data_IF_254206414327
#
_entry.id   IF_254206414327
#
_cell.length_a   1.000
_cell.length_b   1.000
_cell.length_c   1.000
_cell.angle_alpha   90.00
_cell.angle_beta   90.00
_cell.angle_gamma   90.00
#
_symmetry.space_group_name_H-M   'P 1'
#
loop_
_entity.id
_entity.type
_entity.pdbx_description
1 polymer ?
2 non-polymer ?
3 non-polymer ?
4 non-polymer ?
5 water ?
#
# COMPACT_ATOMS: atom_id res chain seq x y z
N UNK A 1 7.16 13.11 -19.58
CA UNK A 1 7.26 13.80 -18.26
C UNK A 1 8.46 13.28 -17.47
N UNK A 2 8.90 14.06 -16.50
CA UNK A 2 9.95 13.68 -15.51
C UNK A 2 9.27 12.98 -14.33
N UNK A 3 10.06 12.24 -13.56
CA UNK A 3 9.66 11.64 -12.28
C UNK A 3 10.36 12.38 -11.15
N UNK A 4 9.76 12.31 -9.98
CA UNK A 4 10.27 12.79 -8.69
C UNK A 4 10.47 11.56 -7.80
N UNK A 5 11.70 11.25 -7.48
CA UNK A 5 12.07 10.00 -6.76
C UNK A 5 12.34 10.34 -5.28
N UNK A 6 11.50 9.79 -4.42
CA UNK A 6 11.59 9.88 -2.95
C UNK A 6 11.98 8.52 -2.37
N UNK A 7 12.79 8.48 -1.29
CA UNK A 7 12.97 7.23 -0.54
C UNK A 7 11.60 6.71 -0.06
N UNK A 8 11.38 5.40 -0.06
CA UNK A 8 10.09 4.78 0.38
C UNK A 8 9.83 5.11 1.87
N UNK A 9 10.88 5.23 2.70
CA UNK A 9 10.67 5.42 4.16
C UNK A 9 11.90 6.01 4.83
N UNK A 10 11.67 6.68 5.94
CA UNK A 10 12.76 7.18 6.83
C UNK A 10 12.23 7.02 8.25
N UNK A 11 13.12 6.99 9.23
CA UNK A 11 12.71 6.95 10.64
C UNK A 11 13.78 7.62 11.50
N UNK A 12 13.38 8.02 12.67
CA UNK A 12 14.27 8.62 13.67
C UNK A 12 13.50 8.62 14.96
N UNK A 13 14.19 8.86 16.04
CA UNK A 13 13.55 8.94 17.38
C UNK A 13 13.14 10.38 17.67
N UNK A 14 12.22 10.59 18.62
CA UNK A 14 11.80 11.93 19.00
C UNK A 14 12.96 12.86 19.36
N UNK A 15 12.89 14.10 18.91
CA UNK A 15 13.89 15.14 19.13
C UNK A 15 14.93 15.19 18.04
N UNK A 16 14.99 14.21 17.14
CA UNK A 16 16.10 14.11 16.17
C UNK A 16 15.68 14.88 14.91
N UNK A 17 16.62 15.02 13.98
CA UNK A 17 16.41 15.66 12.68
C UNK A 17 16.30 14.58 11.61
N UNK A 18 15.31 14.69 10.73
CA UNK A 18 15.20 13.76 9.59
C UNK A 18 15.12 14.58 8.30
N UNK A 19 15.75 14.11 7.24
CA UNK A 19 15.67 14.71 5.89
C UNK A 19 15.07 13.69 4.92
N UNK A 20 14.20 14.20 4.05
CA UNK A 20 13.49 13.45 3.00
C UNK A 20 13.85 14.13 1.69
N UNK A 21 14.44 13.38 0.77
CA UNK A 21 14.92 13.90 -0.53
C UNK A 21 13.88 13.61 -1.62
N UNK A 22 13.96 14.37 -2.71
CA UNK A 22 13.04 14.36 -3.86
C UNK A 22 13.85 14.72 -5.11
N UNK A 23 14.29 13.70 -5.87
CA UNK A 23 15.24 13.85 -7.00
C UNK A 23 14.45 13.93 -8.30
N UNK A 24 14.71 14.97 -9.09
CA UNK A 24 14.01 15.16 -10.38
C UNK A 24 14.78 14.35 -11.42
N UNK A 25 14.09 13.48 -12.15
CA UNK A 25 14.68 12.54 -13.16
C UNK A 25 15.32 13.29 -14.35
N UNK A 26 14.65 14.30 -14.91
CA UNK A 26 15.17 15.12 -16.04
C UNK A 26 14.82 16.61 -15.84
N UNK A 27 15.60 17.50 -16.43
CA UNK A 27 15.35 18.95 -16.34
C UNK A 27 15.96 19.52 -15.08
N UNK A 28 15.66 20.78 -14.78
CA UNK A 28 16.29 21.55 -13.68
C UNK A 28 15.35 21.55 -12.48
N UNK A 29 15.79 21.06 -11.32
CA UNK A 29 14.97 21.12 -10.08
C UNK A 29 14.52 22.57 -9.90
N UNK A 30 15.39 23.53 -10.24
CA UNK A 30 15.17 24.98 -10.04
C UNK A 30 14.20 25.54 -11.12
N UNK A 31 13.83 24.78 -12.14
CA UNK A 31 12.96 25.25 -13.26
C UNK A 31 11.52 25.41 -12.80
N UNK A 32 11.04 24.63 -11.81
CA UNK A 32 9.64 24.74 -11.31
C UNK A 32 9.64 24.60 -9.79
N UNK A 33 8.55 25.04 -9.16
CA UNK A 33 8.42 25.11 -7.70
C UNK A 33 8.08 23.71 -7.15
N UNK A 34 8.64 23.40 -5.98
CA UNK A 34 8.37 22.12 -5.27
C UNK A 34 7.51 22.41 -4.03
N UNK A 35 6.42 21.64 -3.88
CA UNK A 35 5.54 21.62 -2.69
C UNK A 35 5.80 20.34 -1.88
N UNK A 36 5.59 20.40 -0.57
CA UNK A 36 5.59 19.20 0.29
C UNK A 36 4.26 19.10 1.03
N UNK A 37 3.65 17.93 0.95
CA UNK A 37 2.39 17.61 1.67
C UNK A 37 2.65 16.52 2.70
N UNK A 38 2.13 16.74 3.89
CA UNK A 38 2.06 15.78 5.00
C UNK A 38 0.69 15.12 5.00
N UNK A 39 0.63 13.79 5.06
CA UNK A 39 -0.62 13.07 5.28
C UNK A 39 -0.41 12.12 6.47
N UNK A 40 -0.90 12.52 7.63
CA UNK A 40 -0.95 11.62 8.81
C UNK A 40 -1.93 10.49 8.54
N UNK A 41 -1.71 9.28 9.10
CA UNK A 41 -2.58 8.14 8.83
C UNK A 41 -4.01 8.54 9.25
N UNK A 42 -4.99 8.30 8.38
CA UNK A 42 -6.40 8.62 8.63
C UNK A 42 -6.71 10.10 8.46
N UNK A 43 -5.78 10.93 7.97
CA UNK A 43 -6.03 12.38 7.76
C UNK A 43 -5.94 12.75 6.28
N UNK A 44 -6.42 13.94 6.00
CA UNK A 44 -6.32 14.63 4.71
C UNK A 44 -4.91 15.20 4.62
N UNK A 45 -4.38 15.36 3.41
CA UNK A 45 -3.11 16.02 3.24
C UNK A 45 -3.15 17.48 3.70
N UNK A 46 -2.00 17.97 4.13
CA UNK A 46 -1.73 19.38 4.55
C UNK A 46 -0.43 19.82 3.87
N UNK A 47 -0.38 21.05 3.40
CA UNK A 47 0.86 21.60 2.85
C UNK A 47 1.73 22.02 4.04
N UNK A 48 2.94 21.53 4.08
CA UNK A 48 3.95 22.04 5.04
C UNK A 48 4.96 22.96 4.31
N UNK A 49 5.14 22.83 3.01
CA UNK A 49 6.06 23.70 2.23
C UNK A 49 5.45 23.97 0.85
N UNK A 50 5.48 25.23 0.42
CA UNK A 50 5.22 25.56 -1.00
C UNK A 50 6.36 26.43 -1.55
N UNK A 51 6.50 26.48 -2.87
CA UNK A 51 7.52 27.30 -3.58
C UNK A 51 8.89 27.02 -2.97
N UNK A 52 9.20 25.74 -2.79
CA UNK A 52 10.56 25.23 -2.44
C UNK A 52 10.80 25.36 -0.93
N UNK A 53 10.49 26.50 -0.32
CA UNK A 53 10.93 26.78 1.07
C UNK A 53 9.99 27.71 1.84
N UNK A 54 8.80 28.03 1.32
CA UNK A 54 7.83 28.87 2.03
C UNK A 54 6.96 27.99 2.93
N UNK A 55 6.82 28.39 4.18
CA UNK A 55 6.00 27.72 5.18
C UNK A 55 4.67 28.42 5.29
N UNK A 56 3.53 27.71 5.13
CA UNK A 56 2.21 28.25 5.45
C UNK A 56 2.13 28.67 6.92
N UNK A 57 1.36 29.70 7.22
CA UNK A 57 1.20 30.10 8.64
C UNK A 57 0.58 28.90 9.35
N UNK A 58 0.96 28.67 10.58
CA UNK A 58 0.52 27.50 11.34
C UNK A 58 1.49 26.33 11.23
N UNK A 59 2.40 26.36 10.25
CA UNK A 59 3.41 25.27 10.09
C UNK A 59 4.66 25.66 10.88
N UNK A 60 5.04 24.85 11.90
CA UNK A 60 6.20 25.15 12.74
C UNK A 60 7.47 25.32 11.91
N UNK A 61 8.37 26.21 12.35
CA UNK A 61 9.72 26.44 11.77
C UNK A 61 10.59 25.17 11.85
N UNK A 62 10.14 24.11 12.53
CA UNK A 62 10.81 22.77 12.56
C UNK A 62 10.85 22.18 11.15
N UNK A 63 9.94 22.57 10.27
CA UNK A 63 9.87 22.09 8.87
C UNK A 63 10.59 23.06 7.95
N UNK A 64 11.54 22.58 7.17
CA UNK A 64 12.34 23.45 6.27
C UNK A 64 12.46 22.78 4.91
N UNK A 65 12.12 23.52 3.87
CA UNK A 65 12.32 23.07 2.49
C UNK A 65 13.60 23.64 1.94
N UNK A 66 14.28 22.89 1.07
CA UNK A 66 15.53 23.36 0.42
C UNK A 66 15.60 22.76 -0.97
N UNK A 67 16.49 23.32 -1.78
CA UNK A 67 16.76 22.87 -3.17
C UNK A 67 18.27 22.69 -3.27
N UNK A 68 18.71 21.58 -3.84
CA UNK A 68 20.14 21.24 -4.11
C UNK A 68 20.28 21.09 -5.63
N UNK A 69 20.73 22.16 -6.29
CA UNK A 69 20.85 22.20 -7.76
C UNK A 69 21.89 21.16 -8.20
N UNK A 70 22.98 21.04 -7.44
CA UNK A 70 24.09 20.09 -7.71
C UNK A 70 23.58 18.65 -7.82
N UNK A 71 22.57 18.26 -7.04
CA UNK A 71 22.02 16.87 -7.01
C UNK A 71 20.66 16.81 -7.71
N UNK A 72 20.16 17.94 -8.22
CA UNK A 72 18.82 18.07 -8.86
C UNK A 72 17.70 17.54 -7.93
N UNK A 73 17.74 17.94 -6.68
CA UNK A 73 16.80 17.44 -5.65
C UNK A 73 16.22 18.61 -4.85
N UNK A 74 15.04 18.37 -4.30
CA UNK A 74 14.42 19.10 -3.18
C UNK A 74 14.50 18.24 -1.90
N UNK A 75 14.59 18.87 -0.74
CA UNK A 75 14.56 18.17 0.55
C UNK A 75 13.59 18.89 1.50
N UNK A 76 12.93 18.08 2.32
CA UNK A 76 12.18 18.50 3.49
C UNK A 76 12.98 18.03 4.71
N UNK A 77 13.36 18.97 5.57
CA UNK A 77 14.13 18.66 6.78
C UNK A 77 13.23 18.98 7.94
N UNK A 78 12.99 17.97 8.76
CA UNK A 78 12.19 18.15 10.00
C UNK A 78 13.11 17.98 11.21
N UNK A 79 13.27 19.05 11.98
CA UNK A 79 14.09 19.06 13.23
C UNK A 79 13.17 18.87 14.43
N UNK A 80 13.73 18.48 15.57
CA UNK A 80 12.93 18.38 16.80
C UNK A 80 11.75 17.47 16.59
N UNK A 81 12.00 16.30 16.01
CA UNK A 81 10.91 15.36 15.62
C UNK A 81 9.95 15.10 16.80
N UNK A 82 8.65 15.19 16.53
CA UNK A 82 7.56 14.87 17.47
C UNK A 82 6.76 13.68 16.92
N UNK A 83 6.01 12.98 17.78
CA UNK A 83 5.24 11.77 17.35
C UNK A 83 4.17 12.19 16.34
N UNK A 84 3.67 13.43 16.39
CA UNK A 84 2.63 13.94 15.44
C UNK A 84 3.22 14.07 14.02
N UNK A 85 4.57 14.09 13.86
CA UNK A 85 5.24 14.20 12.53
C UNK A 85 5.19 12.87 11.78
N UNK A 86 4.82 11.77 12.44
CA UNK A 86 4.65 10.46 11.78
C UNK A 86 3.54 10.56 10.71
N UNK A 87 3.88 10.29 9.43
CA UNK A 87 3.03 10.63 8.26
C UNK A 87 3.72 10.19 6.97
N UNK A 88 2.98 10.19 5.86
CA UNK A 88 3.54 10.08 4.50
C UNK A 88 3.81 11.51 4.06
N UNK A 89 4.94 11.74 3.43
CA UNK A 89 5.34 13.06 2.89
C UNK A 89 5.51 12.88 1.39
N UNK A 90 4.88 13.79 0.65
CA UNK A 90 4.88 13.84 -0.83
C UNK A 90 5.50 15.15 -1.28
N UNK A 91 6.47 15.08 -2.18
CA UNK A 91 6.93 16.24 -2.97
C UNK A 91 6.14 16.29 -4.28
N UNK A 92 6.03 17.49 -4.86
CA UNK A 92 5.19 17.76 -6.06
C UNK A 92 5.78 18.98 -6.79
N UNK A 93 5.89 18.90 -8.12
CA UNK A 93 6.38 19.98 -9.02
C UNK A 93 5.62 19.86 -10.37
N UNK A 94 6.19 20.42 -11.46
CA UNK A 94 5.60 20.32 -12.82
C UNK A 94 6.55 20.74 -13.94
N UNK A 95 6.30 20.15 -15.10
CA UNK A 95 6.72 20.69 -16.42
C UNK A 95 5.40 21.05 -17.13
N UNK A 96 5.24 22.32 -17.54
CA UNK A 96 4.04 22.82 -18.24
C UNK A 96 2.76 22.44 -17.48
N UNK A 97 1.75 21.87 -18.16
CA UNK A 97 0.43 21.52 -17.56
C UNK A 97 0.60 20.25 -16.72
N UNK A 98 1.73 19.54 -16.88
CA UNK A 98 1.92 18.24 -16.22
C UNK A 98 2.46 18.47 -14.79
N UNK A 99 1.52 18.34 -13.84
CA UNK A 99 1.76 18.15 -12.38
C UNK A 99 2.41 16.78 -12.18
N UNK A 100 3.51 16.73 -11.43
CA UNK A 100 4.27 15.49 -11.09
C UNK A 100 4.38 15.45 -9.56
N UNK A 101 3.86 14.38 -8.95
CA UNK A 101 4.05 14.03 -7.52
C UNK A 101 5.15 12.97 -7.36
N UNK A 102 5.85 13.01 -6.22
CA UNK A 102 6.67 11.88 -5.76
C UNK A 102 5.82 10.69 -5.33
N UNK A 103 6.45 9.53 -5.20
CA UNK A 103 5.78 8.29 -4.78
C UNK A 103 5.51 8.31 -3.29
N UNK A 104 6.10 9.25 -2.54
CA UNK A 104 5.76 9.42 -1.12
C UNK A 104 6.78 8.72 -0.24
N UNK A 105 7.03 9.28 0.92
CA UNK A 105 7.97 8.74 1.92
C UNK A 105 7.22 8.53 3.21
N UNK A 106 7.25 7.32 3.76
CA UNK A 106 6.69 7.11 5.11
C UNK A 106 7.73 7.51 6.16
N UNK A 107 7.41 8.46 7.01
CA UNK A 107 8.27 8.85 8.17
C UNK A 107 7.75 8.16 9.42
N UNK A 108 8.53 7.26 10.04
CA UNK A 108 8.14 6.64 11.34
C UNK A 108 8.91 7.34 12.46
N UNK A 109 8.24 7.80 13.50
CA UNK A 109 8.91 8.29 14.71
C UNK A 109 9.02 7.06 15.59
N UNK A 110 10.21 6.51 15.73
CA UNK A 110 10.40 5.15 16.29
C UNK A 110 9.67 5.03 17.62
N UNK A 111 8.79 4.03 17.72
CA UNK A 111 8.07 3.72 18.96
C UNK A 111 8.57 2.47 19.66
N UNK A 112 9.54 1.81 19.06
CA UNK A 112 10.12 0.51 19.51
C UNK A 112 11.40 0.32 18.71
N UNK A 113 12.26 -0.66 19.07
CA UNK A 113 13.49 -0.88 18.34
C UNK A 113 13.24 -1.27 16.88
N UNK A 114 14.16 -0.89 16.00
CA UNK A 114 14.16 -1.39 14.62
C UNK A 114 14.34 -2.90 14.62
N UNK A 115 13.65 -3.56 13.70
CA UNK A 115 13.74 -5.02 13.49
C UNK A 115 13.72 -5.31 12.01
N UNK A 116 14.69 -6.09 11.54
CA UNK A 116 14.84 -6.46 10.13
C UNK A 116 13.90 -7.62 9.85
N UNK A 117 13.28 -7.65 8.65
CA UNK A 117 12.30 -8.68 8.32
C UNK A 117 12.91 -10.09 8.17
N UNK A 118 12.20 -11.11 8.64
CA UNK A 118 12.40 -12.49 8.14
C UNK A 118 11.68 -12.59 6.81
N UNK A 119 12.37 -13.06 5.78
CA UNK A 119 11.80 -13.20 4.41
C UNK A 119 11.88 -14.67 4.01
N UNK A 120 10.75 -15.27 3.63
CA UNK A 120 10.73 -16.66 3.17
C UNK A 120 9.94 -16.73 1.88
N UNK A 121 10.58 -17.27 0.83
CA UNK A 121 9.95 -17.37 -0.48
C UNK A 121 9.54 -18.83 -0.69
N UNK A 122 8.29 -19.06 -1.07
CA UNK A 122 7.77 -20.44 -1.29
C UNK A 122 7.51 -20.65 -2.76
N UNK A 123 7.96 -21.80 -3.35
CA UNK A 123 7.61 -22.17 -4.72
C UNK A 123 6.17 -22.66 -4.79
N UNK A 124 5.59 -22.90 -5.98
CA UNK A 124 4.20 -23.30 -6.06
C UNK A 124 3.94 -24.58 -5.28
N UNK A 125 2.79 -24.71 -4.62
CA UNK A 125 2.40 -25.97 -3.95
C UNK A 125 1.91 -26.96 -5.04
N UNK A 126 2.05 -28.26 -4.81
CA UNK A 126 1.59 -29.34 -5.72
C UNK A 126 0.10 -29.20 -6.02
N UNK A 127 -0.69 -29.01 -4.97
CA UNK A 127 -2.15 -28.89 -5.15
C UNK A 127 -2.47 -27.74 -6.10
N UNK A 128 -1.91 -26.54 -5.94
CA UNK A 128 -2.37 -25.39 -6.78
C UNK A 128 -2.01 -25.66 -8.25
N UNK A 129 -0.89 -26.31 -8.53
CA UNK A 129 -0.43 -26.63 -9.91
C UNK A 129 -1.53 -27.42 -10.62
N UNK A 130 -2.28 -28.24 -9.90
CA UNK A 130 -3.35 -29.12 -10.46
C UNK A 130 -4.60 -28.29 -10.72
N UNK A 131 -4.68 -27.09 -10.16
CA UNK A 131 -5.75 -26.13 -10.49
C UNK A 131 -5.23 -25.12 -11.50
N UNK A 132 -4.08 -25.39 -12.14
CA UNK A 132 -3.47 -24.51 -13.18
C UNK A 132 -3.01 -23.19 -12.53
N UNK A 133 -2.46 -23.24 -11.31
CA UNK A 133 -1.97 -22.03 -10.59
C UNK A 133 -0.56 -22.27 -10.07
N UNK A 134 0.32 -21.30 -10.25
CA UNK A 134 1.72 -21.39 -9.79
C UNK A 134 1.99 -20.17 -8.91
N UNK A 135 1.02 -19.73 -8.14
CA UNK A 135 1.23 -18.57 -7.24
C UNK A 135 2.43 -18.82 -6.36
N UNK A 136 3.32 -17.83 -6.31
CA UNK A 136 4.46 -17.78 -5.37
C UNK A 136 4.09 -16.87 -4.20
N UNK A 137 4.55 -17.19 -2.99
CA UNK A 137 4.32 -16.31 -1.80
C UNK A 137 5.65 -15.97 -1.15
N UNK A 138 5.80 -14.70 -0.85
CA UNK A 138 6.94 -14.16 -0.11
C UNK A 138 6.39 -13.68 1.23
N UNK A 139 6.67 -14.43 2.28
CA UNK A 139 6.29 -14.08 3.66
C UNK A 139 7.34 -13.16 4.27
N UNK A 140 6.89 -12.06 4.84
CA UNK A 140 7.77 -10.99 5.39
C UNK A 140 7.29 -10.75 6.81
N UNK A 141 8.06 -11.13 7.82
CA UNK A 141 7.57 -11.05 9.21
C UNK A 141 8.60 -10.40 10.15
N UNK A 142 8.14 -10.03 11.33
CA UNK A 142 8.96 -9.61 12.50
C UNK A 142 9.72 -8.32 12.17
N UNK A 143 9.11 -7.35 11.50
CA UNK A 143 9.84 -6.10 11.13
C UNK A 143 9.22 -4.84 11.76
N UNK A 144 10.09 -3.84 11.92
CA UNK A 144 9.76 -2.51 12.47
C UNK A 144 10.82 -1.52 12.00
N UNK A 145 10.43 -0.32 11.51
CA UNK A 145 9.04 0.08 11.30
C UNK A 145 8.25 -0.76 10.27
N UNK A 146 6.95 -0.47 10.13
CA UNK A 146 5.99 -1.22 9.30
C UNK A 146 6.05 -0.93 7.80
N UNK A 147 7.09 -0.32 7.28
CA UNK A 147 7.13 0.08 5.85
C UNK A 147 8.14 -0.80 5.13
N UNK A 148 7.72 -1.42 4.02
CA UNK A 148 8.57 -2.31 3.19
C UNK A 148 8.22 -2.04 1.73
N UNK A 149 9.19 -2.26 0.87
CA UNK A 149 8.99 -2.25 -0.59
C UNK A 149 9.31 -3.65 -1.07
N UNK A 150 8.48 -4.20 -1.95
CA UNK A 150 8.70 -5.57 -2.47
C UNK A 150 8.84 -5.47 -3.97
N UNK A 151 9.86 -6.10 -4.54
CA UNK A 151 10.07 -6.18 -6.00
C UNK A 151 10.34 -7.63 -6.38
N UNK A 152 9.75 -8.07 -7.47
CA UNK A 152 9.90 -9.46 -7.97
C UNK A 152 10.69 -9.46 -9.27
N UNK A 153 11.54 -10.47 -9.44
CA UNK A 153 12.27 -10.77 -10.70
C UNK A 153 11.78 -12.10 -11.28
N UNK A 154 11.54 -12.13 -12.59
CA UNK A 154 11.55 -13.35 -13.44
C UNK A 154 12.93 -13.45 -14.10
N UNK A 155 13.73 -14.44 -13.66
CA UNK A 155 15.19 -14.51 -13.88
C UNK A 155 15.80 -13.23 -13.27
N UNK A 156 16.24 -12.29 -14.11
CA UNK A 156 16.85 -11.01 -13.66
C UNK A 156 16.04 -9.81 -14.14
N UNK A 157 14.88 -10.03 -14.78
CA UNK A 157 14.00 -8.95 -15.29
C UNK A 157 12.94 -8.58 -14.23
N UNK A 158 12.72 -7.28 -13.96
CA UNK A 158 11.61 -6.88 -13.10
C UNK A 158 10.30 -7.46 -13.62
N UNK A 159 9.44 -7.92 -12.71
CA UNK A 159 8.05 -8.36 -13.03
C UNK A 159 7.15 -7.20 -12.64
N UNK A 160 6.06 -6.95 -13.38
CA UNK A 160 5.10 -5.89 -13.00
C UNK A 160 3.77 -6.54 -12.66
N UNK A 161 3.20 -7.25 -13.63
CA UNK A 161 1.83 -7.81 -13.56
C UNK A 161 1.80 -8.98 -12.57
N UNK A 162 0.64 -9.16 -11.94
CA UNK A 162 0.32 -10.30 -11.07
C UNK A 162 0.91 -10.17 -9.67
N UNK A 163 1.49 -9.03 -9.29
CA UNK A 163 2.00 -8.82 -7.89
C UNK A 163 0.90 -8.20 -7.02
N UNK A 164 0.69 -8.76 -5.83
CA UNK A 164 -0.13 -8.19 -4.75
C UNK A 164 0.64 -8.29 -3.44
N UNK A 165 0.66 -7.21 -2.69
CA UNK A 165 1.36 -7.15 -1.39
C UNK A 165 0.37 -6.61 -0.37
N UNK A 166 0.21 -7.31 0.75
CA UNK A 166 -0.75 -6.92 1.79
C UNK A 166 -0.16 -5.74 2.57
N UNK A 167 -1.06 -4.98 3.16
CA UNK A 167 -0.69 -3.87 4.07
C UNK A 167 -0.13 -4.47 5.33
N UNK A 168 1.10 -4.13 5.73
CA UNK A 168 1.66 -4.69 6.95
C UNK A 168 0.73 -4.47 8.16
N UNK A 169 0.62 -5.48 8.99
CA UNK A 169 -0.20 -5.47 10.22
C UNK A 169 0.68 -5.93 11.39
N UNK A 170 0.42 -5.37 12.56
CA UNK A 170 1.14 -5.73 13.80
C UNK A 170 0.66 -7.09 14.27
N UNK A 171 1.58 -8.00 14.56
CA UNK A 171 1.23 -9.38 15.00
C UNK A 171 1.39 -9.45 16.54
N UNK A 172 1.33 -10.63 17.13
CA UNK A 172 1.21 -10.79 18.59
C UNK A 172 2.52 -10.38 19.27
N UNK A 173 3.63 -10.33 18.54
CA UNK A 173 4.95 -9.90 19.08
C UNK A 173 5.11 -8.38 18.92
N UNK A 174 4.07 -7.66 18.49
CA UNK A 174 4.10 -6.17 18.28
C UNK A 174 5.04 -5.76 17.14
N UNK A 175 5.43 -6.68 16.27
CA UNK A 175 6.19 -6.38 15.03
C UNK A 175 5.27 -6.69 13.85
N UNK A 176 5.61 -6.13 12.69
CA UNK A 176 4.74 -6.18 11.49
C UNK A 176 5.01 -7.45 10.69
N UNK A 177 3.93 -7.89 10.03
CA UNK A 177 4.03 -8.95 9.00
C UNK A 177 3.19 -8.58 7.78
N UNK A 178 3.61 -9.08 6.63
CA UNK A 178 2.90 -8.95 5.35
C UNK A 178 3.28 -10.13 4.47
N UNK A 179 2.56 -10.33 3.38
CA UNK A 179 2.94 -11.29 2.32
C UNK A 179 2.76 -10.61 0.96
N UNK A 180 3.68 -10.90 0.06
CA UNK A 180 3.57 -10.53 -1.37
C UNK A 180 3.31 -11.83 -2.11
N UNK A 181 2.40 -11.83 -3.05
CA UNK A 181 2.19 -13.03 -3.88
C UNK A 181 2.12 -12.65 -5.35
N UNK A 182 2.66 -13.54 -6.17
CA UNK A 182 2.85 -13.35 -7.64
C UNK A 182 2.08 -14.50 -8.29
N UNK A 183 0.97 -14.18 -8.91
CA UNK A 183 -0.03 -15.16 -9.41
C UNK A 183 0.41 -15.62 -10.79
N UNK A 184 1.42 -16.47 -10.88
CA UNK A 184 1.92 -17.06 -12.14
C UNK A 184 1.00 -18.19 -12.62
N UNK A 185 0.97 -18.43 -13.93
CA UNK A 185 0.43 -19.70 -14.49
C UNK A 185 1.57 -20.70 -14.44
N UNK A 186 1.26 -22.01 -14.39
CA UNK A 186 2.32 -23.03 -14.47
C UNK A 186 3.26 -22.79 -15.67
N UNK A 187 2.71 -22.41 -16.83
CA UNK A 187 3.47 -22.04 -18.07
C UNK A 187 4.57 -21.04 -17.73
N UNK A 188 4.19 -19.92 -17.10
CA UNK A 188 5.13 -18.82 -16.76
C UNK A 188 6.22 -19.33 -15.82
N UNK A 189 5.86 -20.11 -14.81
CA UNK A 189 6.76 -20.66 -13.76
C UNK A 189 7.84 -21.55 -14.38
N UNK A 190 7.41 -22.47 -15.26
CA UNK A 190 8.30 -23.45 -15.91
C UNK A 190 9.12 -22.72 -16.98
N UNK A 191 8.55 -21.69 -17.60
CA UNK A 191 9.19 -20.98 -18.74
C UNK A 191 10.33 -20.07 -18.25
N UNK A 192 10.69 -20.08 -16.96
CA UNK A 192 11.84 -19.30 -16.41
C UNK A 192 12.71 -20.22 -15.58
N UNK A 193 13.98 -19.83 -15.42
CA UNK A 193 14.97 -20.58 -14.61
C UNK A 193 14.72 -20.32 -13.13
N UNK A 194 14.17 -19.17 -12.76
CA UNK A 194 14.04 -18.81 -11.32
C UNK A 194 13.21 -17.54 -11.19
N UNK A 195 12.61 -17.38 -10.01
CA UNK A 195 11.90 -16.15 -9.60
C UNK A 195 12.49 -15.69 -8.27
N UNK A 196 12.51 -14.37 -8.11
CA UNK A 196 13.11 -13.71 -6.93
C UNK A 196 12.12 -12.67 -6.39
N UNK A 197 12.14 -12.52 -5.07
CA UNK A 197 11.38 -11.55 -4.25
C UNK A 197 12.43 -10.76 -3.48
N UNK A 198 12.50 -9.46 -3.74
CA UNK A 198 13.43 -8.53 -3.07
C UNK A 198 12.63 -7.70 -2.09
N UNK A 199 13.04 -7.64 -0.83
CA UNK A 199 12.35 -6.86 0.19
C UNK A 199 13.31 -5.79 0.70
N UNK A 200 12.89 -4.53 0.58
CA UNK A 200 13.65 -3.36 1.09
C UNK A 200 13.01 -2.85 2.40
N UNK A 201 13.81 -2.75 3.42
CA UNK A 201 13.43 -2.24 4.74
C UNK A 201 14.54 -1.34 5.29
N UNK A 202 14.24 -0.11 5.72
CA UNK A 202 15.21 0.76 6.44
C UNK A 202 16.51 0.80 5.61
N UNK A 203 16.39 0.86 4.27
CA UNK A 203 17.55 0.88 3.34
C UNK A 203 18.52 -0.30 3.52
N UNK A 204 18.02 -1.52 3.70
CA UNK A 204 18.72 -2.76 3.31
C UNK A 204 17.73 -3.63 2.54
N UNK A 205 18.21 -4.19 1.43
CA UNK A 205 17.42 -5.01 0.50
C UNK A 205 17.88 -6.45 0.70
N UNK A 206 16.97 -7.34 1.09
CA UNK A 206 17.25 -8.81 1.06
C UNK A 206 16.51 -9.41 -0.11
N UNK A 207 16.94 -10.58 -0.56
CA UNK A 207 16.45 -11.21 -1.80
C UNK A 207 16.41 -12.72 -1.56
N UNK A 208 15.33 -13.38 -1.99
CA UNK A 208 15.26 -14.86 -1.99
C UNK A 208 14.86 -15.29 -3.40
N UNK A 209 15.30 -16.49 -3.80
CA UNK A 209 15.08 -17.04 -5.16
C UNK A 209 14.54 -18.46 -5.05
N UNK A 210 13.59 -18.81 -5.92
CA UNK A 210 13.11 -20.21 -6.07
C UNK A 210 13.12 -20.54 -7.56
N UNK A 211 13.13 -21.85 -7.84
CA UNK A 211 13.35 -22.40 -9.19
C UNK A 211 12.56 -23.70 -9.25
N UNK A 212 11.92 -24.05 -10.39
CA UNK A 212 11.37 -25.40 -10.54
C UNK A 212 12.45 -26.46 -10.21
N UNK A 213 12.15 -27.47 -9.37
CA UNK A 213 13.12 -28.54 -8.96
C UNK A 213 12.59 -29.92 -9.33
N UNK A 214 13.47 -30.94 -9.21
CA UNK A 214 13.19 -32.39 -9.43
C UNK A 214 12.91 -33.05 -8.07
N UNK A 215 11.67 -33.46 -7.81
CA UNK A 215 11.23 -34.10 -6.53
C UNK A 215 10.00 -34.99 -6.76
N UNK B 1 -7.07 33.97 3.76
CA UNK B 1 -6.94 32.47 3.80
C UNK B 1 -8.33 31.81 3.83
N UNK B 2 -8.47 30.61 3.26
CA UNK B 2 -9.78 29.90 3.14
C UNK B 2 -9.59 28.40 3.38
N UNK B 3 -10.71 27.72 3.61
CA UNK B 3 -10.80 26.25 3.74
C UNK B 3 -11.80 25.70 2.72
N UNK B 4 -11.70 24.40 2.44
CA UNK B 4 -12.54 23.72 1.45
C UNK B 4 -13.34 22.69 2.23
N UNK B 5 -14.65 22.78 2.17
CA UNK B 5 -15.50 21.91 3.00
C UNK B 5 -16.10 20.84 2.11
N UNK B 6 -15.85 19.59 2.45
CA UNK B 6 -16.40 18.42 1.73
C UNK B 6 -17.23 17.65 2.73
N UNK B 7 -18.20 16.86 2.28
CA UNK B 7 -18.83 15.88 3.15
C UNK B 7 -17.81 14.87 3.65
N UNK B 8 -17.95 14.48 4.91
CA UNK B 8 -17.04 13.48 5.52
C UNK B 8 -17.24 12.13 4.84
N UNK B 9 -18.49 11.79 4.45
CA UNK B 9 -18.79 10.47 3.86
C UNK B 9 -20.00 10.55 2.93
N UNK B 10 -20.02 9.68 1.92
CA UNK B 10 -21.22 9.47 1.06
C UNK B 10 -21.26 7.98 0.71
N UNK B 11 -22.46 7.46 0.42
CA UNK B 11 -22.74 6.04 0.14
C UNK B 11 -23.65 6.00 -1.08
N UNK B 12 -23.50 4.98 -1.92
CA UNK B 12 -24.38 4.82 -3.10
C UNK B 12 -24.21 3.41 -3.64
N UNK B 13 -25.21 2.90 -4.36
CA UNK B 13 -25.21 1.55 -4.97
C UNK B 13 -24.53 1.61 -6.34
N UNK B 14 -24.00 0.48 -6.83
CA UNK B 14 -23.42 0.44 -8.16
C UNK B 14 -24.43 0.96 -9.19
N UNK B 15 -23.91 1.47 -10.31
CA UNK B 15 -24.72 1.95 -11.44
C UNK B 15 -25.21 3.36 -11.20
N UNK B 16 -25.29 3.81 -9.96
CA UNK B 16 -25.88 5.12 -9.63
C UNK B 16 -24.82 6.21 -9.81
N UNK B 17 -25.27 7.46 -9.74
CA UNK B 17 -24.45 8.67 -9.86
C UNK B 17 -24.22 9.19 -8.44
N UNK B 18 -22.98 9.55 -8.09
CA UNK B 18 -22.70 10.18 -6.78
C UNK B 18 -22.07 11.55 -7.04
N UNK B 19 -22.38 12.52 -6.22
CA UNK B 19 -21.76 13.85 -6.33
C UNK B 19 -21.08 14.17 -5.00
N UNK B 20 -19.84 14.64 -5.05
CA UNK B 20 -19.07 15.09 -3.86
C UNK B 20 -18.78 16.57 -4.06
N UNK B 21 -19.30 17.39 -3.17
CA UNK B 21 -19.17 18.86 -3.25
C UNK B 21 -17.95 19.28 -2.47
N UNK B 22 -17.49 20.47 -2.77
CA UNK B 22 -16.30 21.07 -2.13
C UNK B 22 -16.55 22.57 -2.08
N UNK B 23 -16.90 23.11 -0.91
CA UNK B 23 -17.31 24.53 -0.78
C UNK B 23 -16.15 25.35 -0.24
N UNK B 24 -15.82 26.45 -0.92
CA UNK B 24 -14.73 27.37 -0.54
C UNK B 24 -15.27 28.37 0.49
N UNK B 25 -14.65 28.48 1.66
CA UNK B 25 -15.16 29.22 2.83
C UNK B 25 -15.11 30.72 2.54
N UNK B 26 -14.07 31.16 1.85
CA UNK B 26 -13.78 32.58 1.63
C UNK B 26 -13.18 32.76 0.23
N UNK B 27 -13.53 33.85 -0.46
CA UNK B 27 -13.14 34.12 -1.85
C UNK B 27 -13.91 33.24 -2.83
N UNK B 28 -13.80 33.54 -4.11
CA UNK B 28 -14.61 32.90 -5.17
C UNK B 28 -13.98 31.56 -5.57
N UNK B 29 -14.80 30.50 -5.62
CA UNK B 29 -14.35 29.16 -6.09
C UNK B 29 -13.65 29.30 -7.44
N UNK B 30 -14.09 30.25 -8.27
CA UNK B 30 -13.59 30.39 -9.66
C UNK B 30 -12.28 31.19 -9.71
N UNK B 31 -11.76 31.72 -8.59
CA UNK B 31 -10.51 32.54 -8.60
C UNK B 31 -9.28 31.64 -8.79
N UNK B 32 -9.39 30.33 -8.57
CA UNK B 32 -8.25 29.38 -8.63
C UNK B 32 -8.75 27.98 -9.06
N UNK B 33 -7.92 27.25 -9.80
CA UNK B 33 -8.22 25.88 -10.30
C UNK B 33 -8.46 24.91 -9.14
N UNK B 34 -9.42 23.99 -9.31
CA UNK B 34 -9.67 22.86 -8.36
C UNK B 34 -9.20 21.55 -8.98
N UNK B 35 -8.45 20.78 -8.20
CA UNK B 35 -8.08 19.39 -8.50
C UNK B 35 -8.88 18.45 -7.60
N UNK B 36 -9.06 17.22 -8.06
CA UNK B 36 -9.60 16.12 -7.25
C UNK B 36 -8.61 14.94 -7.27
N UNK B 37 -8.39 14.40 -6.10
CA UNK B 37 -7.52 13.23 -5.86
C UNK B 37 -8.38 12.08 -5.33
N UNK B 38 -8.08 10.89 -5.84
CA UNK B 38 -8.64 9.63 -5.33
C UNK B 38 -7.54 8.90 -4.54
N UNK B 39 -7.88 8.30 -3.43
CA UNK B 39 -6.90 7.52 -2.64
C UNK B 39 -7.55 6.25 -2.12
N UNK B 40 -6.94 5.12 -2.47
CA UNK B 40 -7.38 3.77 -2.01
C UNK B 40 -6.59 3.40 -0.76
N UNK B 41 -7.17 2.56 0.16
CA UNK B 41 -6.51 2.17 1.40
C UNK B 41 -5.08 1.65 1.14
N UNK B 42 -4.09 2.15 1.88
CA UNK B 42 -2.71 1.65 1.85
C UNK B 42 -2.02 1.99 0.54
N UNK B 43 -2.55 2.95 -0.23
CA UNK B 43 -2.00 3.40 -1.53
C UNK B 43 -1.75 4.90 -1.49
N UNK B 44 -0.90 5.41 -2.37
CA UNK B 44 -0.78 6.88 -2.59
C UNK B 44 -2.00 7.37 -3.36
N UNK B 45 -2.31 8.68 -3.27
CA UNK B 45 -3.38 9.29 -4.07
C UNK B 45 -3.04 9.33 -5.55
N UNK B 46 -4.07 9.44 -6.39
CA UNK B 46 -3.93 9.72 -7.85
C UNK B 46 -4.80 10.93 -8.20
N UNK B 47 -4.45 11.67 -9.24
CA UNK B 47 -5.25 12.79 -9.76
C UNK B 47 -6.38 12.20 -10.60
N UNK B 48 -7.63 12.56 -10.32
CA UNK B 48 -8.76 12.19 -11.22
C UNK B 48 -9.26 13.42 -12.00
N UNK B 49 -9.10 14.63 -11.46
CA UNK B 49 -9.50 15.91 -12.14
C UNK B 49 -8.45 16.93 -11.81
N UNK B 50 -8.09 17.73 -12.82
CA UNK B 50 -7.28 18.95 -12.64
C UNK B 50 -7.94 20.07 -13.45
N UNK B 51 -7.61 21.30 -13.09
CA UNK B 51 -8.13 22.53 -13.72
C UNK B 51 -9.65 22.42 -13.82
N UNK B 52 -10.29 22.07 -12.70
CA UNK B 52 -11.76 22.08 -12.52
C UNK B 52 -12.43 20.88 -13.22
N UNK B 53 -12.04 20.54 -14.45
CA UNK B 53 -12.84 19.54 -15.20
C UNK B 53 -12.02 18.73 -16.21
N UNK B 54 -10.68 18.78 -16.19
CA UNK B 54 -9.81 18.02 -17.10
C UNK B 54 -9.49 16.66 -16.46
N UNK B 55 -9.66 15.57 -17.22
CA UNK B 55 -9.36 14.19 -16.77
C UNK B 55 -8.00 13.80 -17.30
N UNK B 56 -7.08 13.36 -16.42
CA UNK B 56 -5.81 12.78 -16.85
C UNK B 56 -6.03 11.52 -17.71
N UNK B 57 -5.01 11.18 -18.50
CA UNK B 57 -4.89 9.88 -19.21
C UNK B 57 -5.16 8.76 -18.21
N UNK B 58 -6.00 7.80 -18.59
CA UNK B 58 -6.21 6.56 -17.82
C UNK B 58 -7.28 6.70 -16.75
N UNK B 59 -7.84 7.91 -16.57
CA UNK B 59 -9.01 8.13 -15.67
C UNK B 59 -10.28 7.86 -16.46
N UNK B 60 -11.19 6.98 -15.99
CA UNK B 60 -12.44 6.71 -16.67
C UNK B 60 -13.25 8.00 -16.88
N UNK B 61 -13.96 8.09 -17.99
CA UNK B 61 -14.74 9.31 -18.35
C UNK B 61 -15.99 9.42 -17.46
N UNK B 62 -16.24 8.41 -16.61
CA UNK B 62 -17.33 8.39 -15.60
C UNK B 62 -17.07 9.46 -14.53
N UNK B 63 -15.84 9.97 -14.44
CA UNK B 63 -15.43 11.02 -13.46
C UNK B 63 -15.53 12.40 -14.13
N UNK B 64 -16.34 13.29 -13.56
CA UNK B 64 -16.56 14.63 -14.11
C UNK B 64 -16.42 15.66 -13.01
N UNK B 65 -15.63 16.70 -13.30
CA UNK B 65 -15.47 17.85 -12.41
C UNK B 65 -16.39 18.97 -12.85
N UNK B 66 -16.91 19.76 -11.93
CA UNK B 66 -17.68 20.98 -12.29
C UNK B 66 -17.48 22.05 -11.23
N UNK B 67 -17.91 23.26 -11.53
CA UNK B 67 -17.83 24.45 -10.63
C UNK B 67 -19.23 25.05 -10.60
N UNK B 68 -19.72 25.38 -9.43
CA UNK B 68 -21.00 26.12 -9.29
C UNK B 68 -20.70 27.44 -8.58
N UNK B 69 -20.61 28.53 -9.35
CA UNK B 69 -20.25 29.88 -8.81
C UNK B 69 -21.28 30.32 -7.77
N UNK B 70 -22.55 29.94 -7.91
CA UNK B 70 -23.66 30.45 -7.05
C UNK B 70 -23.59 29.85 -5.64
N UNK B 71 -23.25 28.56 -5.47
CA UNK B 71 -23.05 27.89 -4.15
C UNK B 71 -21.56 27.91 -3.77
N UNK B 72 -20.75 28.65 -4.53
CA UNK B 72 -19.29 28.82 -4.34
C UNK B 72 -18.58 27.47 -4.14
N UNK B 73 -18.91 26.50 -4.98
CA UNK B 73 -18.48 25.10 -4.78
C UNK B 73 -17.91 24.52 -6.08
N UNK B 74 -17.14 23.46 -5.92
CA UNK B 74 -16.72 22.49 -6.94
C UNK B 74 -17.37 21.15 -6.63
N UNK B 75 -17.62 20.34 -7.63
CA UNK B 75 -18.16 18.98 -7.44
C UNK B 75 -17.40 18.00 -8.33
N UNK B 76 -17.22 16.81 -7.76
CA UNK B 76 -16.81 15.59 -8.47
C UNK B 76 -18.09 14.76 -8.63
N UNK B 77 -18.44 14.43 -9.86
CA UNK B 77 -19.61 13.60 -10.15
C UNK B 77 -19.11 12.30 -10.77
N UNK B 78 -19.43 11.20 -10.11
CA UNK B 78 -19.07 9.84 -10.59
C UNK B 78 -20.36 9.17 -11.07
N UNK B 79 -20.39 8.89 -12.35
CA UNK B 79 -21.50 8.20 -13.03
C UNK B 79 -21.20 6.69 -13.09
N UNK B 80 -22.24 5.87 -13.17
CA UNK B 80 -22.05 4.42 -13.37
C UNK B 80 -21.10 3.87 -12.32
N UNK B 81 -21.40 4.16 -11.06
CA UNK B 81 -20.54 3.91 -9.89
C UNK B 81 -20.13 2.45 -9.86
N UNK B 82 -18.84 2.17 -9.73
CA UNK B 82 -18.29 0.80 -9.64
C UNK B 82 -17.63 0.60 -8.28
N UNK B 83 -17.50 -0.65 -7.86
CA UNK B 83 -16.89 -1.02 -6.56
C UNK B 83 -15.48 -0.43 -6.47
N UNK B 84 -14.71 -0.49 -7.56
CA UNK B 84 -13.34 0.09 -7.64
C UNK B 84 -13.34 1.59 -7.29
N UNK B 85 -14.48 2.30 -7.35
CA UNK B 85 -14.56 3.76 -7.00
C UNK B 85 -14.61 3.97 -5.49
N UNK B 86 -14.84 2.92 -4.69
CA UNK B 86 -14.69 3.00 -3.22
C UNK B 86 -13.28 3.52 -2.88
N UNK B 87 -13.20 4.68 -2.23
CA UNK B 87 -11.94 5.41 -1.97
C UNK B 87 -12.23 6.68 -1.20
N UNK B 88 -11.16 7.32 -0.74
CA UNK B 88 -11.20 8.70 -0.23
C UNK B 88 -11.00 9.63 -1.42
N UNK B 89 -11.73 10.74 -1.44
CA UNK B 89 -11.62 11.81 -2.47
C UNK B 89 -11.32 13.12 -1.77
N UNK B 90 -10.32 13.82 -2.30
CA UNK B 90 -9.86 15.13 -1.80
C UNK B 90 -9.98 16.16 -2.93
N UNK B 91 -10.63 17.28 -2.65
CA UNK B 91 -10.52 18.46 -3.53
C UNK B 91 -9.33 19.28 -3.04
N UNK B 92 -8.80 20.11 -3.92
CA UNK B 92 -7.60 20.91 -3.62
C UNK B 92 -7.68 22.20 -4.44
N UNK B 93 -7.35 23.34 -3.85
CA UNK B 93 -7.16 24.60 -4.61
C UNK B 93 -5.97 25.37 -4.00
N UNK B 94 -5.85 26.67 -4.30
CA UNK B 94 -4.67 27.54 -4.02
C UNK B 94 -5.16 28.90 -3.51
N UNK B 95 -4.30 29.66 -2.82
CA UNK B 95 -4.44 31.14 -2.63
C UNK B 95 -3.06 31.78 -2.43
N UNK B 96 -2.09 31.49 -3.30
CA UNK B 96 -0.78 32.19 -3.34
C UNK B 96 -0.04 32.07 -2.01
N UNK B 97 -0.76 32.14 -0.87
CA UNK B 97 -0.25 31.91 0.52
C UNK B 97 -0.27 30.42 0.92
N UNK B 98 -0.82 29.53 0.06
CA UNK B 98 -0.93 28.08 0.41
C UNK B 98 -1.62 27.27 -0.70
N UNK B 99 -1.34 25.96 -0.70
CA UNK B 99 -2.14 24.90 -1.36
C UNK B 99 -3.08 24.33 -0.31
N UNK B 100 -4.37 24.39 -0.60
CA UNK B 100 -5.43 24.06 0.38
C UNK B 100 -6.12 22.77 -0.06
N UNK B 101 -6.30 21.83 0.87
CA UNK B 101 -7.06 20.59 0.63
C UNK B 101 -8.36 20.62 1.42
N UNK B 102 -9.39 20.00 0.86
CA UNK B 102 -10.57 19.57 1.65
C UNK B 102 -10.23 18.47 2.64
N UNK B 103 -11.15 18.22 3.56
CA UNK B 103 -10.99 17.24 4.65
C UNK B 103 -11.17 15.85 4.14
N UNK B 104 -11.61 15.70 2.90
CA UNK B 104 -11.77 14.37 2.30
C UNK B 104 -13.16 13.82 2.50
N UNK B 105 -13.59 13.06 1.50
CA UNK B 105 -14.90 12.37 1.48
C UNK B 105 -14.63 10.89 1.29
N UNK B 106 -15.04 10.11 2.27
CA UNK B 106 -15.01 8.64 2.13
C UNK B 106 -16.29 8.23 1.42
N UNK B 107 -16.10 7.62 0.26
CA UNK B 107 -17.19 7.12 -0.59
C UNK B 107 -17.29 5.61 -0.38
N UNK B 108 -18.42 5.16 0.15
CA UNK B 108 -18.76 3.71 0.28
C UNK B 108 -19.64 3.30 -0.89
N UNK B 109 -19.28 2.19 -1.54
CA UNK B 109 -20.10 1.54 -2.58
C UNK B 109 -20.86 0.40 -1.90
N UNK B 110 -22.19 0.51 -1.87
CA UNK B 110 -23.06 -0.43 -1.11
C UNK B 110 -23.30 -1.68 -1.96
N UNK B 111 -23.73 -2.76 -1.30
CA UNK B 111 -24.20 -4.01 -1.92
C UNK B 111 -23.08 -4.74 -2.65
N UNK B 112 -21.86 -4.76 -2.11
CA UNK B 112 -20.77 -5.56 -2.72
C UNK B 112 -21.05 -7.02 -2.42
N UNK B 113 -20.90 -7.96 -3.40
CA UNK B 113 -21.31 -9.34 -3.20
C UNK B 113 -20.31 -10.14 -2.34
N UNK B 114 -20.82 -10.99 -1.44
CA UNK B 114 -19.98 -11.93 -0.67
C UNK B 114 -19.12 -12.68 -1.69
N UNK B 115 -17.87 -12.96 -1.35
CA UNK B 115 -16.90 -13.65 -2.23
C UNK B 115 -16.07 -14.59 -1.36
N UNK B 116 -16.03 -15.87 -1.74
CA UNK B 116 -15.40 -16.97 -0.99
C UNK B 116 -13.91 -16.86 -1.18
N UNK B 117 -13.08 -17.15 -0.14
CA UNK B 117 -11.63 -17.07 -0.33
C UNK B 117 -11.02 -18.19 -1.18
N UNK B 118 -10.03 -17.83 -1.96
CA UNK B 118 -9.04 -18.78 -2.52
C UNK B 118 -8.00 -19.10 -1.44
N UNK B 119 -7.73 -20.38 -1.21
CA UNK B 119 -6.85 -20.79 -0.07
C UNK B 119 -5.76 -21.68 -0.64
N UNK B 120 -4.51 -21.28 -0.47
CA UNK B 120 -3.32 -22.02 -0.92
C UNK B 120 -2.39 -22.22 0.26
N UNK B 121 -2.03 -23.47 0.51
CA UNK B 121 -1.20 -23.86 1.66
C UNK B 121 0.15 -24.31 1.15
N UNK B 122 1.21 -23.72 1.69
CA UNK B 122 2.59 -23.97 1.23
C UNK B 122 3.34 -24.67 2.35
N UNK B 123 3.91 -25.86 2.05
CA UNK B 123 4.80 -26.50 3.00
C UNK B 123 6.15 -25.80 3.08
N UNK B 124 6.98 -26.13 4.07
CA UNK B 124 8.27 -25.46 4.24
C UNK B 124 9.11 -25.68 2.97
N UNK B 125 9.84 -24.66 2.53
CA UNK B 125 10.87 -24.74 1.45
C UNK B 125 12.09 -25.52 1.94
N UNK B 126 12.78 -26.18 1.01
CA UNK B 126 14.07 -26.88 1.23
C UNK B 126 15.09 -25.90 1.82
N UNK B 127 15.06 -24.66 1.33
CA UNK B 127 16.00 -23.60 1.72
C UNK B 127 15.77 -23.25 3.20
N UNK B 128 14.52 -23.02 3.65
CA UNK B 128 14.29 -22.64 5.08
C UNK B 128 14.57 -23.87 5.96
N UNK B 129 14.25 -25.08 5.51
CA UNK B 129 14.58 -26.28 6.32
C UNK B 129 16.11 -26.37 6.51
N UNK B 130 16.88 -26.04 5.48
CA UNK B 130 18.37 -26.04 5.52
C UNK B 130 18.84 -25.01 6.55
N UNK B 131 18.08 -23.93 6.72
CA UNK B 131 18.38 -22.90 7.74
C UNK B 131 17.66 -23.22 9.06
N UNK B 132 17.17 -24.44 9.26
CA UNK B 132 16.60 -24.88 10.56
C UNK B 132 15.27 -24.16 10.86
N UNK B 133 14.46 -23.82 9.86
CA UNK B 133 13.09 -23.28 10.09
C UNK B 133 12.10 -24.06 9.23
N UNK B 134 10.84 -24.12 9.67
CA UNK B 134 9.81 -24.94 9.02
C UNK B 134 8.47 -24.21 9.00
N UNK B 135 8.51 -22.91 8.71
CA UNK B 135 7.29 -22.07 8.63
C UNK B 135 6.43 -22.56 7.46
N UNK B 136 5.13 -22.74 7.71
CA UNK B 136 4.09 -22.94 6.67
C UNK B 136 3.35 -21.62 6.44
N UNK B 137 2.89 -21.38 5.22
CA UNK B 137 2.03 -20.21 4.93
C UNK B 137 0.75 -20.66 4.23
N UNK B 138 -0.36 -20.08 4.69
CA UNK B 138 -1.71 -20.28 4.16
C UNK B 138 -2.14 -18.94 3.58
N UNK B 139 -2.07 -18.84 2.26
CA UNK B 139 -2.39 -17.64 1.50
C UNK B 139 -3.89 -17.64 1.25
N UNK B 140 -4.55 -16.57 1.70
CA UNK B 140 -6.02 -16.42 1.64
C UNK B 140 -6.32 -15.16 0.82
N UNK B 141 -7.03 -15.30 -0.31
CA UNK B 141 -7.20 -14.17 -1.26
C UNK B 141 -8.62 -14.12 -1.85
N UNK B 142 -8.99 -12.94 -2.36
CA UNK B 142 -10.21 -12.75 -3.20
C UNK B 142 -11.46 -12.91 -2.35
N UNK B 143 -11.43 -12.56 -1.07
CA UNK B 143 -12.62 -12.77 -0.22
C UNK B 143 -13.29 -11.43 0.09
N UNK B 144 -14.61 -11.48 0.27
CA UNK B 144 -15.39 -10.29 0.67
C UNK B 144 -16.58 -10.80 1.47
N UNK B 145 -16.98 -10.19 2.60
CA UNK B 145 -16.24 -9.10 3.22
C UNK B 145 -14.91 -9.55 3.87
N UNK B 146 -14.21 -8.60 4.48
CA UNK B 146 -12.77 -8.67 4.78
C UNK B 146 -12.54 -9.17 6.20
N UNK B 147 -13.10 -10.32 6.53
CA UNK B 147 -12.99 -10.96 7.86
C UNK B 147 -12.93 -12.46 7.64
N UNK B 148 -11.94 -13.13 8.22
CA UNK B 148 -11.79 -14.60 8.18
C UNK B 148 -11.37 -15.04 9.55
N UNK B 149 -11.53 -16.32 9.84
CA UNK B 149 -10.88 -16.92 11.02
C UNK B 149 -10.17 -18.18 10.56
N UNK B 150 -9.04 -18.45 11.16
CA UNK B 150 -8.13 -19.52 10.67
C UNK B 150 -7.84 -20.43 11.85
N UNK B 151 -7.93 -21.73 11.64
CA UNK B 151 -7.49 -22.73 12.62
C UNK B 151 -6.51 -23.68 11.92
N UNK B 152 -5.46 -24.07 12.63
CA UNK B 152 -4.48 -25.04 12.10
C UNK B 152 -4.63 -26.37 12.84
N UNK B 153 -4.32 -27.45 12.13
CA UNK B 153 -4.33 -28.83 12.67
C UNK B 153 -2.97 -29.44 12.43
N UNK B 154 -2.43 -30.13 13.42
CA UNK B 154 -1.26 -30.99 13.30
C UNK B 154 -1.80 -32.43 13.34
N UNK B 155 -1.69 -33.18 12.24
CA UNK B 155 -2.52 -34.40 12.07
C UNK B 155 -3.98 -33.92 12.17
N UNK B 156 -4.79 -34.53 13.04
CA UNK B 156 -6.20 -34.14 13.24
C UNK B 156 -6.35 -33.22 14.44
N UNK B 157 -5.27 -32.88 15.13
CA UNK B 157 -5.36 -32.14 16.43
C UNK B 157 -5.19 -30.64 16.25
N UNK B 158 -5.87 -29.83 17.09
CA UNK B 158 -5.74 -28.37 17.06
C UNK B 158 -4.33 -27.88 17.42
N UNK B 159 -3.82 -26.95 16.62
CA UNK B 159 -2.53 -26.28 16.86
C UNK B 159 -2.85 -25.04 17.72
N UNK B 160 -2.26 -24.96 18.90
CA UNK B 160 -2.60 -23.87 19.86
C UNK B 160 -1.45 -22.87 19.97
N UNK B 161 -0.29 -23.10 19.34
CA UNK B 161 0.88 -22.21 19.43
C UNK B 161 1.49 -21.96 18.04
N UNK B 162 2.08 -20.78 17.88
CA UNK B 162 2.95 -20.45 16.73
C UNK B 162 2.16 -19.91 15.54
N UNK B 163 0.87 -19.66 15.68
CA UNK B 163 0.00 -19.15 14.58
C UNK B 163 -0.01 -17.61 14.61
N UNK B 164 0.07 -16.99 13.44
CA UNK B 164 -0.14 -15.55 13.22
C UNK B 164 -0.98 -15.41 11.96
N UNK B 165 -1.97 -14.55 11.99
CA UNK B 165 -2.72 -14.25 10.75
C UNK B 165 -2.67 -12.73 10.53
N UNK B 166 -2.36 -12.29 9.33
CA UNK B 166 -2.31 -10.83 9.05
C UNK B 166 -3.73 -10.25 8.97
N UNK B 167 -3.84 -8.95 9.27
CA UNK B 167 -5.11 -8.21 9.14
C UNK B 167 -5.43 -8.14 7.67
N UNK B 168 -6.63 -8.61 7.25
CA UNK B 168 -6.98 -8.59 5.83
C UNK B 168 -6.83 -7.20 5.22
N UNK B 169 -6.26 -7.09 4.03
CA UNK B 169 -6.22 -5.79 3.33
C UNK B 169 -6.80 -5.91 1.94
N UNK B 170 -7.38 -4.82 1.46
CA UNK B 170 -8.12 -4.77 0.18
C UNK B 170 -7.06 -4.70 -0.91
N UNK B 171 -7.12 -5.59 -1.90
CA UNK B 171 -6.11 -5.66 -2.98
C UNK B 171 -6.72 -5.00 -4.23
N UNK B 172 -6.03 -5.07 -5.36
CA UNK B 172 -6.39 -4.26 -6.56
C UNK B 172 -7.73 -4.74 -7.14
N UNK B 173 -8.11 -6.00 -6.91
CA UNK B 173 -9.39 -6.58 -7.38
C UNK B 173 -10.50 -6.22 -6.39
N UNK B 174 -10.25 -5.31 -5.43
CA UNK B 174 -11.24 -4.78 -4.45
C UNK B 174 -11.80 -5.87 -3.53
N UNK B 175 -11.12 -7.01 -3.51
CA UNK B 175 -11.36 -8.05 -2.48
C UNK B 175 -10.11 -8.14 -1.56
N UNK B 176 -10.23 -8.89 -0.48
CA UNK B 176 -9.23 -8.88 0.60
C UNK B 176 -8.25 -10.03 0.44
N UNK B 177 -7.09 -9.85 1.05
CA UNK B 177 -6.05 -10.88 1.11
C UNK B 177 -5.40 -10.85 2.49
N UNK B 178 -5.02 -12.02 2.96
CA UNK B 178 -4.29 -12.20 4.23
C UNK B 178 -3.49 -13.48 4.12
N UNK B 179 -2.52 -13.64 5.00
CA UNK B 179 -1.76 -14.91 5.15
C UNK B 179 -1.76 -15.32 6.61
N UNK B 180 -1.94 -16.61 6.86
CA UNK B 180 -1.71 -17.20 8.19
C UNK B 180 -0.41 -17.99 8.06
N UNK B 181 0.49 -17.80 9.01
CA UNK B 181 1.77 -18.54 9.00
C UNK B 181 1.96 -19.18 10.37
N UNK B 182 2.40 -20.42 10.31
CA UNK B 182 2.68 -21.28 11.48
C UNK B 182 4.19 -21.53 11.53
N UNK B 183 4.83 -21.07 12.59
CA UNK B 183 6.30 -21.11 12.78
C UNK B 183 6.73 -22.40 13.46
N UNK B 184 6.81 -23.50 12.72
CA UNK B 184 7.25 -24.81 13.26
C UNK B 184 8.77 -24.91 13.26
N UNK B 185 9.32 -25.77 14.12
CA UNK B 185 10.72 -26.26 14.01
C UNK B 185 10.72 -27.37 12.99
N UNK B 186 11.84 -27.67 12.32
CA UNK B 186 11.92 -28.84 11.44
C UNK B 186 11.45 -30.15 12.12
N UNK B 187 11.72 -30.32 13.43
CA UNK B 187 11.37 -31.56 14.19
C UNK B 187 9.84 -31.67 14.27
N UNK B 188 9.16 -30.55 14.52
CA UNK B 188 7.67 -30.52 14.62
C UNK B 188 7.10 -30.91 13.26
N UNK B 189 7.56 -30.26 12.21
CA UNK B 189 7.07 -30.54 10.83
C UNK B 189 7.21 -32.04 10.53
N UNK B 190 8.39 -32.60 10.79
CA UNK B 190 8.71 -33.99 10.38
C UNK B 190 8.05 -34.99 11.33
N UNK B 191 7.63 -34.56 12.51
CA UNK B 191 7.04 -35.48 13.53
C UNK B 191 5.55 -35.75 13.23
N UNK B 192 4.92 -35.06 12.29
CA UNK B 192 3.48 -35.25 12.01
C UNK B 192 3.31 -35.79 10.62
N UNK B 193 2.17 -36.39 10.35
CA UNK B 193 1.85 -36.93 8.99
C UNK B 193 1.47 -35.76 8.09
N UNK B 194 0.85 -34.74 8.65
CA UNK B 194 0.43 -33.54 7.89
C UNK B 194 0.10 -32.40 8.85
N UNK B 195 0.03 -31.19 8.29
CA UNK B 195 -0.62 -30.04 8.90
C UNK B 195 -1.69 -29.52 7.95
N UNK B 196 -2.73 -28.95 8.53
CA UNK B 196 -3.86 -28.42 7.76
C UNK B 196 -4.13 -26.99 8.19
N UNK B 197 -4.61 -26.18 7.25
CA UNK B 197 -5.09 -24.79 7.47
C UNK B 197 -6.58 -24.76 7.13
N UNK B 198 -7.41 -24.36 8.09
CA UNK B 198 -8.87 -24.31 7.92
C UNK B 198 -9.26 -22.84 7.98
N UNK B 199 -9.82 -22.36 6.87
CA UNK B 199 -10.24 -20.94 6.72
C UNK B 199 -11.76 -20.87 6.74
N UNK B 200 -12.30 -20.16 7.72
CA UNK B 200 -13.76 -19.93 7.80
C UNK B 200 -14.05 -18.50 7.36
N UNK B 201 -15.02 -18.33 6.47
CA UNK B 201 -15.48 -17.01 5.95
C UNK B 201 -16.98 -17.12 5.68
N UNK B 202 -17.78 -16.29 6.33
CA UNK B 202 -19.24 -16.22 6.09
C UNK B 202 -19.78 -17.63 6.33
N UNK B 203 -19.31 -18.29 7.38
CA UNK B 203 -19.84 -19.59 7.83
C UNK B 203 -19.38 -20.76 6.98
N UNK B 204 -18.70 -20.57 5.84
CA UNK B 204 -18.19 -21.70 5.02
C UNK B 204 -16.70 -21.93 5.29
N UNK B 205 -16.31 -23.18 5.47
CA UNK B 205 -14.90 -23.54 5.79
C UNK B 205 -14.26 -24.23 4.60
N UNK B 206 -13.04 -23.82 4.29
CA UNK B 206 -12.13 -24.40 3.27
C UNK B 206 -10.93 -24.97 4.07
N UNK B 207 -10.52 -26.19 3.76
CA UNK B 207 -9.42 -26.86 4.47
C UNK B 207 -8.36 -27.28 3.44
N UNK B 208 -7.11 -27.00 3.73
CA UNK B 208 -6.00 -27.49 2.91
C UNK B 208 -5.02 -28.23 3.79
N UNK B 209 -4.36 -29.23 3.21
CA UNK B 209 -3.50 -30.17 3.95
C UNK B 209 -2.21 -30.32 3.16
N UNK B 210 -1.08 -30.22 3.84
CA UNK B 210 0.25 -30.50 3.24
C UNK B 210 0.97 -31.47 4.16
N UNK B 211 1.91 -32.23 3.56
CA UNK B 211 2.67 -33.29 4.24
C UNK B 211 4.13 -33.17 3.85
N UNK B 212 5.04 -33.65 4.72
CA UNK B 212 6.46 -33.77 4.38
C UNK B 212 6.69 -34.49 3.04
N UNK B 213 7.64 -33.99 2.24
CA UNK B 213 8.01 -34.49 0.89
C UNK B 213 8.75 -35.83 0.97
N UNK B 214 9.16 -36.38 -0.19
CA UNK B 214 9.82 -37.71 -0.34
C UNK B 214 11.02 -37.64 -1.30
N UNK B 215 11.94 -36.66 -1.17
CA UNK B 215 13.08 -36.48 -2.11
C UNK B 215 14.32 -35.91 -1.42
#
# INVERSE_FOLDING_TARGET
NFMLNQPHSVSESPGKTVTISCTRSSGNIDSNYVQWYQQRPGSAPITVIYEDNQRPSGVPDRFAGSIDRSSNSASLTISGLKTEDEADYYCQSYDARNVVFGGGTRLTVLGQPKAAPSVTLFPPSSEELQANKATLVCLISDFYPGAVTVAWKADSSPVKAGVETTTPSKQSNNKYAASSYLSLTPEQWKSHKSYSCQVTHEGSTVEKTVAPTEC
NFMLNQPHSVSESPGKTVTISCTRSSGNIDSNYVQWYQQRPGSAPITVIYEDNQRPSGVPDRFAGSIDRSSNSASLTISGLKTEDEADYYCQSYDARNVVFGGGTRLTVLGQPKAAPSVTLFPPSSEELQANKATLVCLISDFYPGAVTVAWKADSSPVKAGVETTTPSKQSNNKYAASSYLSLTPEQWKSHKSYSCQVTHEGSTVEKTVAPTEC
#
